data_IF_596579528870
#
_entry.id   IF_596579528870
#
_cell.length_a   1.000
_cell.length_b   1.000
_cell.length_c   1.000
_cell.angle_alpha   90.00
_cell.angle_beta   90.00
_cell.angle_gamma   90.00
#
_symmetry.space_group_name_H-M   'P 1'
#
loop_
_entity.id
_entity.type
_entity.pdbx_description
1 polymer ?
#
# COMPACT_ATOMS: atom_id res chain seq x y z
N UNK A 1 5.47 1.70 24.24
CA UNK A 1 5.82 2.80 23.53
C UNK A 1 6.69 2.21 22.24
N UNK A 2 6.03 1.63 21.15
CA UNK A 2 6.91 0.94 19.37
C UNK A 2 7.58 1.94 19.05
N UNK A 3 9.25 2.31 19.69
CA UNK A 3 10.12 3.14 18.58
C UNK A 3 9.92 2.47 17.34
N UNK A 4 9.43 3.58 16.24
CA UNK A 4 9.13 3.46 15.02
C UNK A 4 10.49 3.06 14.58
N UNK A 5 10.72 1.95 13.40
CA UNK A 5 12.08 1.71 12.85
C UNK A 5 12.77 2.66 12.40
N UNK A 6 13.64 3.15 12.33
CA UNK A 6 14.77 4.33 11.51
C UNK A 6 14.45 3.66 10.20
N UNK A 7 14.00 4.74 9.37
CA UNK A 7 13.67 4.42 8.02
C UNK A 7 14.52 5.40 7.14
N UNK A 8 15.27 5.24 6.21
CA UNK A 8 16.00 6.01 5.47
C UNK A 8 14.89 7.12 4.67
N UNK A 9 13.78 6.90 4.39
CA UNK A 9 12.98 7.41 4.19
C UNK A 9 11.90 8.17 4.77
N UNK A 10 11.37 9.37 4.57
CA UNK A 10 10.50 10.35 4.76
C UNK A 10 9.08 9.59 5.37
N UNK A 11 8.77 9.28 4.24
CA UNK A 11 7.27 8.98 4.62
C UNK A 11 7.10 7.66 5.00
N UNK A 12 5.79 7.40 5.19
CA UNK A 12 6.12 5.87 6.20
C UNK A 12 3.88 5.41 5.43
N UNK A 13 4.07 4.57 6.29
CA UNK A 13 2.42 3.80 6.10
C UNK A 13 1.36 4.45 6.21
N UNK A 14 1.57 6.08 7.18
CA UNK A 14 -0.05 6.44 7.85
C UNK A 14 0.12 7.68 7.05
N UNK A 15 1.32 7.92 6.28
CA UNK A 15 1.22 9.24 5.16
C UNK A 15 0.81 8.73 3.71
N UNK A 16 -0.02 7.18 3.62
CA UNK A 16 -0.70 6.52 2.45
C UNK A 16 -1.82 6.23 2.82
N UNK A 17 -3.30 6.36 2.55
CA UNK A 17 -4.08 5.72 2.48
C UNK A 17 -4.78 5.41 1.39
N UNK A 18 -5.04 3.77 1.55
CA UNK A 18 -5.62 2.75 0.51
C UNK A 18 -6.54 2.77 0.30
N UNK A 19 -7.09 3.60 -0.25
CA UNK A 19 -8.95 3.88 -0.93
C UNK A 19 -9.62 2.87 -1.36
N UNK A 20 -9.17 1.63 -2.06
CA UNK A 20 -9.64 0.98 -3.07
C UNK A 20 -8.46 0.05 -3.83
N UNK A 21 -9.04 -1.03 -3.66
CA UNK A 21 -8.21 -2.10 -4.11
C UNK A 21 -9.16 -3.12 -5.17
N UNK A 22 -8.72 -3.27 -6.58
CA UNK A 22 -9.80 -3.63 -7.66
C UNK A 22 -9.03 -4.60 -8.00
N UNK A 23 -9.76 -5.54 -8.67
CA UNK A 23 -8.91 -6.91 -9.30
C UNK A 23 -9.38 -6.91 -11.10
N UNK A 24 -8.28 -6.22 -11.90
CA UNK A 24 -8.60 -6.05 -12.78
C UNK A 24 -8.60 -7.45 -14.03
N UNK A 25 -7.52 -8.24 -13.94
CA UNK A 25 -7.87 -9.57 -14.18
C UNK A 25 -7.25 -10.49 -12.92
N UNK A 26 -7.92 -11.68 -13.26
CA UNK A 26 -8.06 -13.12 -12.29
C UNK A 26 -7.89 -14.02 -13.00
N UNK A 27 -6.40 -14.84 -12.49
CA UNK A 27 -5.87 -16.17 -13.25
C UNK A 27 -5.12 -16.98 -12.73
N UNK A 28 -4.65 -17.51 -13.35
CA UNK A 28 -3.05 -17.97 -12.02
C UNK A 28 -2.20 -16.94 -11.26
N UNK A 29 -2.34 -15.77 -12.27
CA UNK A 29 -1.61 -14.69 -11.88
C UNK A 29 -2.88 -13.85 -11.44
N UNK A 30 -3.29 -12.42 -10.76
CA UNK A 30 -3.92 -11.61 -10.77
C UNK A 30 -3.67 -10.40 -11.15
N UNK A 31 -3.66 -8.88 -12.02
CA UNK A 31 -3.28 -8.15 -12.05
C UNK A 31 -4.28 -7.07 -11.08
N UNK A 32 -4.30 -6.50 -10.18
CA UNK A 32 -4.97 -5.36 -8.98
C UNK A 32 -4.80 -4.17 -9.32
N UNK A 33 -5.86 -3.24 -9.72
CA UNK A 33 -5.57 -1.55 -9.46
C UNK A 33 -5.42 -1.55 -7.89
N UNK A 34 -4.66 -0.99 -7.49
CA UNK A 34 -4.22 0.17 -5.94
C UNK A 34 -4.95 1.09 -6.28
N UNK A 35 -5.58 1.89 -5.12
CA UNK A 35 -6.00 3.50 -5.59
C UNK A 35 -5.41 3.66 -3.95
N UNK A 36 -5.08 5.21 -4.11
CA UNK A 36 -3.89 5.55 -2.64
C UNK A 36 -4.65 6.97 -2.63
N UNK A 37 -4.62 8.01 -1.50
CA UNK A 37 -4.72 9.09 -1.66
C UNK A 37 -3.38 9.40 -0.77
#
# INVERSE_FOLDING_TARGET
MNRSQPSPVTFDKKDVEIIARETLYRGFFSLNLYRFR
#
